data_IF_617334543666
#
_entry.id   IF_617334543666
#
_cell.length_a   1.000
_cell.length_b   1.000
_cell.length_c   1.000
_cell.angle_alpha   90.00
_cell.angle_beta   90.00
_cell.angle_gamma   90.00
#
_symmetry.space_group_name_H-M   'P 1'
#
loop_
_entity.id
_entity.type
_entity.pdbx_description
1 polymer ?
#
# COMPACT_ATOMS: atom_id res chain seq x y z
N UNK A 1 14.03 11.76 3.34
CA UNK A 1 13.56 10.40 4.81
C UNK A 1 12.09 10.97 4.64
N UNK A 2 11.74 11.95 5.19
CA UNK A 2 9.80 11.83 4.72
C UNK A 2 8.72 11.83 4.03
N UNK A 3 9.19 12.33 3.26
CA UNK A 3 8.64 11.78 1.40
C UNK A 3 9.33 10.35 1.32
N UNK A 4 9.97 10.04 1.44
CA UNK A 4 10.74 8.66 1.48
C UNK A 4 9.12 7.48 2.44
N UNK A 5 9.83 7.66 3.65
CA UNK A 5 8.69 7.10 4.52
C UNK A 5 7.18 7.17 3.94
N UNK A 6 6.90 8.71 3.51
CA UNK A 6 5.45 8.45 2.73
C UNK A 6 4.93 7.66 1.85
N UNK A 7 5.93 7.50 0.93
CA UNK A 7 5.92 6.24 -0.34
C UNK A 7 5.90 5.23 0.38
N UNK A 8 7.07 4.41 1.19
CA UNK A 8 7.11 3.34 1.94
C UNK A 8 5.44 3.03 2.72
N UNK A 9 4.75 4.27 3.48
CA UNK A 9 4.00 3.85 4.02
C UNK A 9 2.50 3.41 3.44
N UNK A 10 2.72 4.06 2.01
CA UNK A 10 1.49 3.80 1.14
C UNK A 10 1.21 2.14 0.51
N UNK A 11 2.40 1.71 0.36
CA UNK A 11 2.46 0.46 0.37
C UNK A 11 2.06 -0.77 0.89
N UNK A 12 2.06 0.04 2.53
CA UNK A 12 1.37 -1.05 3.82
C UNK A 12 -0.01 -0.25 4.25
N UNK A 13 -0.02 0.86 3.91
CA UNK A 13 -1.40 1.23 4.25
C UNK A 13 -2.45 0.82 3.23
N UNK A 14 -1.95 0.74 1.86
CA UNK A 14 -2.96 0.40 0.82
C UNK A 14 -2.88 -1.37 0.91
N UNK A 15 -2.55 -2.03 1.64
CA UNK A 15 -2.35 -3.35 1.99
C UNK A 15 -3.77 -3.40 2.76
N UNK A 16 -5.29 -3.88 2.16
CA UNK A 16 -6.46 -3.83 2.85
C UNK A 16 -6.95 -3.25 2.91
N UNK A 17 -6.73 -1.63 2.52
CA UNK A 17 -7.45 -0.95 2.26
C UNK A 17 -9.14 -1.59 1.21
N UNK A 18 -8.51 -1.86 0.21
CA UNK A 18 -9.94 -2.96 -0.49
C UNK A 18 -10.88 -3.69 0.72
N UNK A 19 -10.00 -4.12 1.45
CA UNK A 19 -10.86 -5.11 2.65
C UNK A 19 -11.90 -4.38 3.55
N UNK A 20 -11.15 -3.15 3.70
CA UNK A 20 -11.55 -2.06 4.82
C UNK A 20 -13.31 -1.31 4.27
N UNK A 21 -12.98 -1.01 3.06
CA UNK A 21 -13.93 -0.80 2.00
C UNK A 21 -15.12 -1.78 2.00
N UNK A 22 -14.82 -2.69 1.42
CA UNK A 22 -15.62 -4.01 1.20
C UNK A 22 -16.64 -4.46 3.23
N UNK A 23 -15.53 -4.48 4.23
CA UNK A 23 -16.44 -4.42 5.23
C UNK A 23 -17.38 -3.08 5.54
N UNK A 24 -16.97 -1.86 5.23
CA UNK A 24 -17.84 -0.61 5.24
C UNK A 24 -18.63 -0.80 4.51
N UNK A 25 -18.42 -0.68 3.19
CA UNK A 25 -19.09 -0.33 2.31
C UNK A 25 -20.86 -0.63 1.99
N UNK A 26 -21.44 -2.29 2.70
CA UNK A 26 -22.39 -2.54 2.34
C UNK A 26 -23.56 -2.11 3.19
N UNK A 27 -22.98 -1.70 5.04
CA UNK A 27 -23.69 -0.80 5.61
C UNK A 27 -24.05 0.43 5.32
N UNK A 28 -23.12 1.25 4.48
CA UNK A 28 -23.06 2.25 3.99
C UNK A 28 -24.21 2.94 3.40
N UNK A 29 -24.06 1.54 2.41
CA UNK A 29 -25.21 1.79 1.00
C UNK A 29 -26.44 1.73 1.55
N UNK A 30 -26.74 0.78 2.27
CA UNK A 30 -27.86 -0.16 2.86
C UNK A 30 -28.17 -1.01 1.20
N UNK A 31 -29.82 -1.37 1.33
CA UNK A 31 -30.05 -2.12 0.73
C UNK A 31 -30.77 -1.49 -1.12
N UNK A 32 -30.75 -0.26 -0.47
CA UNK A 32 -31.32 0.46 -2.15
C UNK A 32 -29.41 0.67 -3.09
N UNK A 33 -28.87 0.34 -2.25
CA UNK A 33 -27.01 0.14 -2.95
C UNK A 33 -26.92 -1.06 -4.00
N UNK A 34 -28.14 -2.21 -3.51
CA UNK A 34 -27.99 -3.40 -4.38
C UNK A 34 -28.82 -3.42 -6.05
N UNK A 35 -28.66 -3.40 -7.04
CA UNK A 35 -29.11 -2.96 -8.18
C UNK A 35 -29.41 -4.54 -8.58
N UNK A 36 -28.62 -5.18 -8.47
CA UNK A 36 -29.35 -6.56 -9.28
C UNK A 36 -28.77 -7.58 -8.89
N UNK A 37 -28.92 -9.22 -8.35
CA UNK A 37 -28.55 -9.90 -8.13
C UNK A 37 -29.45 -11.18 -7.98
N UNK A 38 -28.91 -12.62 -7.56
CA UNK A 38 -29.99 -13.73 -7.40
C UNK A 38 -30.51 -13.40 -6.03
N UNK A 39 -31.77 -14.13 -6.17
CA UNK A 39 -32.82 -14.23 -5.20
C UNK A 39 -32.04 -14.89 -3.39
N UNK A 40 -32.49 -13.73 -3.00
CA UNK A 40 -31.61 -14.09 -1.14
C UNK A 40 -30.44 -13.48 -1.61
N UNK A 41 -29.64 -12.62 -2.66
CA UNK A 41 -28.87 -11.51 -2.11
C UNK A 41 -28.76 -10.59 -1.02
N UNK A 42 -28.26 -10.31 -0.04
CA UNK A 42 -28.70 -8.89 0.81
C UNK A 42 -27.27 -7.91 1.08
N UNK A 43 -27.27 -7.14 0.98
CA UNK A 43 -26.31 -6.65 1.40
C UNK A 43 -24.97 -6.49 2.25
N UNK A 44 -25.73 -7.45 3.18
CA UNK A 44 -24.64 -8.16 4.54
C UNK A 44 -23.77 -9.17 4.19
N UNK A 45 -24.99 -10.01 2.78
CA UNK A 45 -23.57 -10.98 2.42
C UNK A 45 -23.40 -10.90 1.24
N UNK A 46 -22.76 -9.76 1.03
CA UNK A 46 -22.68 -9.36 -0.45
C UNK A 46 -20.62 -9.94 -0.90
N UNK A 47 -20.04 -9.87 0.35
CA UNK A 47 -19.02 -10.65 0.48
C UNK A 47 -18.83 -11.89 0.88
N UNK A 48 -19.45 -11.99 1.28
CA UNK A 48 -19.17 -13.81 2.15
C UNK A 48 -19.76 -14.84 1.12
N UNK A 49 -18.30 -15.82 1.39
CA UNK A 49 -17.42 -16.61 0.60
C UNK A 49 -18.83 -17.75 0.35
N UNK A 50 -19.23 -17.49 -0.80
CA UNK A 50 -20.21 -19.28 -0.99
C UNK A 50 -19.20 -20.64 -1.59
N UNK A 51 -20.11 -21.54 -2.30
CA UNK A 51 -19.31 -22.42 -2.47
C UNK A 51 -18.76 -22.85 -3.64
N UNK A 52 -19.47 -21.76 -4.70
CA UNK A 52 -18.78 -21.62 -6.07
C UNK A 52 -18.65 -19.59 -5.95
N UNK A 53 -17.41 -19.63 -7.76
CA UNK A 53 -17.18 -18.15 -7.16
C UNK A 53 -18.28 -17.61 -7.45
N UNK A 54 -18.30 -15.94 -7.12
CA UNK A 54 -19.21 -14.79 -8.15
C UNK A 54 -18.88 -13.48 -7.95
N UNK A 55 -19.06 -12.88 -9.24
CA UNK A 55 -18.50 -12.21 -9.76
C UNK A 55 -19.55 -10.58 -9.13
N UNK A 56 -18.88 -9.76 -8.40
CA UNK A 56 -19.94 -8.43 -8.24
C UNK A 56 -18.99 -7.45 -9.05
N UNK A 57 -19.92 -6.34 -9.73
CA UNK A 57 -19.79 -5.45 -10.51
C UNK A 57 -20.20 -4.55 -9.37
N UNK A 58 -19.16 -3.48 -8.80
CA UNK A 58 -19.57 -1.71 -7.92
C UNK A 58 -19.27 -0.67 -9.12
N UNK A 59 -20.24 0.06 -9.21
CA UNK A 59 -20.90 0.71 -10.23
C UNK A 59 -20.39 2.26 -9.50
N UNK A 60 -18.96 3.04 -9.38
CA UNK A 60 -18.69 4.28 -8.66
C UNK A 60 -18.83 5.30 -9.30
N UNK A 61 -19.33 6.60 -8.51
CA UNK A 61 -19.85 7.17 -8.86
C UNK A 61 -19.61 8.74 -7.77
N UNK A 62 -19.53 9.82 -8.14
CA UNK A 62 -19.40 11.18 -7.22
C UNK A 62 -18.45 10.84 -6.47
N UNK A 63 -17.18 10.40 -7.05
CA UNK A 63 -15.77 10.65 -6.37
C UNK A 63 -15.43 12.18 -6.88
N UNK A 64 -14.51 12.85 -6.20
CA UNK A 64 -14.02 14.16 -6.01
C UNK A 64 -13.87 14.63 -7.77
N UNK A 65 -13.86 16.30 -7.70
CA UNK A 65 -13.42 16.75 -8.92
C UNK A 65 -13.02 16.42 -9.99
N UNK A 66 -12.31 15.38 -10.08
CA UNK A 66 -12.10 14.89 -11.33
C UNK A 66 -12.19 13.28 -11.78
N UNK A 67 -12.50 12.64 -10.54
CA UNK A 67 -12.82 11.08 -11.33
C UNK A 67 -13.78 10.61 -12.21
N UNK A 68 -13.80 10.56 -13.49
CA UNK A 68 -14.63 9.65 -13.80
C UNK A 68 -15.07 8.57 -13.57
N UNK A 69 -16.57 8.11 -13.57
CA UNK A 69 -17.40 7.08 -13.00
C UNK A 69 -16.23 5.75 -13.47
N UNK A 70 -16.62 4.57 -12.68
CA UNK A 70 -15.49 3.37 -12.89
C UNK A 70 -16.39 2.41 -12.22
N UNK A 71 -15.99 1.23 -13.00
CA UNK A 71 -16.33 -0.18 -12.94
C UNK A 71 -15.83 -1.01 -12.12
N UNK A 72 -15.82 -1.06 -10.89
CA UNK A 72 -14.66 -1.99 -10.14
C UNK A 72 -15.19 -3.49 -10.24
N UNK A 73 -15.04 -4.77 -10.63
CA UNK A 73 -15.48 -6.09 -10.42
C UNK A 73 -14.78 -7.11 -9.33
N UNK A 74 -15.62 -7.42 -8.91
CA UNK A 74 -14.96 -8.25 -7.19
C UNK A 74 -15.52 -9.41 -7.51
N UNK A 75 -14.18 -10.56 -7.74
CA UNK A 75 -14.60 -12.26 -7.85
C UNK A 75 -14.16 -12.25 -6.07
N UNK A 76 -15.41 -12.74 -5.62
CA UNK A 76 -14.90 -13.29 -4.28
C UNK A 76 -15.04 -15.32 -4.60
N UNK A 77 -13.82 -15.78 -4.37
CA UNK A 77 -13.29 -17.20 -4.11
C UNK A 77 -14.23 -18.45 -3.67
N UNK A 78 -15.11 -18.84 -4.19
CA UNK A 78 -16.10 -20.09 -3.63
C UNK A 78 -14.80 -20.88 -3.07
N UNK A 79 -15.44 -21.58 -1.47
CA UNK A 79 -15.31 -23.10 -1.18
C UNK A 79 -14.27 -23.74 -1.49
N UNK A 80 -15.50 -24.19 -2.43
CA UNK A 80 -15.04 -25.36 -3.46
C UNK A 80 -14.02 -25.20 -4.92
N UNK A 81 -13.44 -24.14 -4.65
CA UNK A 81 -12.35 -24.02 -5.72
C UNK A 81 -10.75 -23.71 -4.53
N UNK A 82 -10.11 -24.00 -5.73
CA UNK A 82 -8.58 -23.90 -5.08
C UNK A 82 -8.10 -22.49 -4.56
N UNK A 83 -8.20 -21.48 -4.93
CA UNK A 83 -8.06 -20.18 -4.36
C UNK A 83 -9.07 -20.01 -2.85
N UNK A 84 -10.22 -20.76 -2.90
CA UNK A 84 -10.94 -20.31 -1.42
C UNK A 84 -11.07 -21.22 -0.52
N UNK A 85 -10.74 -22.43 -0.92
CA UNK A 85 -10.46 -23.54 -0.24
C UNK A 85 -9.52 -23.27 1.11
N UNK A 86 -8.59 -22.43 1.21
CA UNK A 86 -7.56 -21.84 1.87
C UNK A 86 -7.95 -21.19 3.15
N UNK A 87 -8.79 -20.27 3.20
CA UNK A 87 -9.40 -19.14 3.60
C UNK A 87 -10.11 -18.23 2.25
N UNK A 88 -10.44 -17.17 2.40
CA UNK A 88 -10.75 -16.06 1.95
C UNK A 88 -9.98 -15.82 0.88
N UNK A 89 -10.46 -15.62 -0.41
CA UNK A 89 -10.09 -15.15 -1.66
C UNK A 89 -10.48 -14.30 -2.45
N UNK A 90 -9.81 -13.40 -2.76
CA UNK A 90 -11.04 -12.20 -3.55
C UNK A 90 -9.82 -11.47 -5.04
N UNK A 91 -10.20 -11.33 -6.09
CA UNK A 91 -9.66 -11.09 -7.21
C UNK A 91 -10.61 -8.95 -7.23
N UNK A 92 -9.51 -7.94 -7.38
CA UNK A 92 -10.68 -6.80 -7.96
C UNK A 92 -9.86 -6.17 -8.73
N UNK A 93 -10.30 -5.52 -10.09
CA UNK A 93 -10.14 -5.11 -11.18
C UNK A 93 -10.98 -3.80 -11.27
N UNK A 94 -10.39 -2.85 -12.43
CA UNK A 94 -10.27 -1.64 -11.97
C UNK A 94 -10.79 -1.39 -13.45
N UNK A 95 -12.23 -0.66 -14.12
CA UNK A 95 -12.28 -0.58 -15.29
C UNK A 95 -13.09 0.28 -15.38
N UNK A 96 -12.48 1.50 -15.88
CA UNK A 96 -12.32 3.02 -16.54
C UNK A 96 -14.08 3.12 -17.34
N UNK A 97 -15.17 3.54 -17.05
CA UNK A 97 -16.25 4.14 -17.92
C UNK A 97 -15.57 3.89 -19.16
N UNK A 98 -16.59 2.54 -20.12
CA UNK A 98 -16.24 2.47 -21.53
C UNK A 98 -14.91 1.85 -21.93
N UNK A 99 -13.99 1.97 -21.11
CA UNK A 99 -13.02 0.99 -21.15
C UNK A 99 -13.19 -0.26 -21.65
N UNK A 100 -12.54 -0.94 -22.57
CA UNK A 100 -12.37 -2.04 -23.00
C UNK A 100 -11.31 -3.50 -22.51
N UNK A 101 -10.36 -2.61 -21.19
CA UNK A 101 -9.59 -3.29 -20.88
C UNK A 101 -9.47 -2.83 -19.29
N UNK A 102 -8.93 -3.57 -18.27
CA UNK A 102 -8.60 -3.06 -16.66
C UNK A 102 -7.60 -2.06 -16.99
N UNK A 103 -7.23 -1.38 -16.28
CA UNK A 103 -6.39 -0.38 -15.95
C UNK A 103 -5.49 -0.90 -14.65
N UNK A 104 -6.13 -1.33 -13.94
CA UNK A 104 -5.34 -2.01 -12.66
C UNK A 104 -6.48 -3.51 -11.88
N UNK A 105 -5.44 -4.04 -11.40
CA UNK A 105 -6.24 -5.52 -10.25
C UNK A 105 -5.41 -5.17 -8.79
N UNK A 106 -6.45 -6.27 -7.64
CA UNK A 106 -5.70 -6.36 -6.71
C UNK A 106 -6.37 -8.00 -6.75
N UNK A 107 -5.15 -8.56 -5.64
CA UNK A 107 -5.34 -10.53 -5.73
C UNK A 107 -4.89 -10.19 -4.27
N UNK A 108 -6.10 -10.66 -3.78
CA UNK A 108 -5.69 -10.73 -1.70
C UNK A 108 -6.26 -12.18 -1.32
N UNK A 109 -5.02 -12.94 -0.71
CA UNK A 109 -5.10 -14.10 -0.09
C UNK A 109 -5.12 -14.48 1.26
N UNK A 110 -6.08 -14.94 1.90
CA UNK A 110 -6.19 -15.01 3.68
C UNK A 110 -6.68 -16.39 3.47
N UNK A 111 -5.24 -16.89 4.15
CA UNK A 111 -4.83 -18.26 4.32
C UNK A 111 -4.88 -18.57 5.99
N UNK A 112 -6.19 -18.88 6.71
CA UNK A 112 -6.58 -19.17 7.91
C UNK A 112 -5.99 -19.85 8.69
N UNK A 113 -5.68 -21.51 7.70
CA UNK A 113 -4.88 -22.55 8.22
C UNK A 113 -3.00 -22.19 8.82
N UNK A 114 -2.46 -21.31 7.51
CA UNK A 114 -0.90 -20.96 7.74
C UNK A 114 -1.18 -19.39 8.77
N UNK A 115 -2.37 -18.51 8.99
CA UNK A 115 -2.10 -17.61 9.47
C UNK A 115 -1.04 -16.25 8.37
N UNK A 116 -1.76 -16.27 7.43
CA UNK A 116 -0.86 -15.69 6.56
C UNK A 116 -1.85 -14.74 5.26
N UNK A 117 -1.40 -13.70 5.10
CA UNK A 117 -2.02 -12.87 4.07
C UNK A 117 -1.22 -12.16 2.93
N UNK A 118 -1.57 -12.33 1.44
CA UNK A 118 -0.74 -11.82 0.66
C UNK A 118 -1.77 -11.51 -0.43
N UNK A 119 -0.90 -9.78 -0.65
CA UNK A 119 -2.23 -8.92 -1.75
C UNK A 119 -0.77 -8.67 -2.47
N UNK A 120 -1.53 -8.49 -3.58
CA UNK A 120 -1.04 -8.07 -4.91
C UNK A 120 -1.59 -7.25 -5.78
N UNK A 121 -0.55 -5.60 -5.95
CA UNK A 121 -1.60 -4.88 -6.95
C UNK A 121 -1.00 -4.43 -8.10
N UNK A 122 -2.07 -3.90 -8.60
CA UNK A 122 -1.03 -3.34 -10.29
C UNK A 122 -2.56 -2.13 -10.25
N UNK A 123 -1.44 -1.17 -10.59
CA UNK A 123 -2.31 -0.04 -11.53
C UNK A 123 -1.50 0.59 -13.02
N UNK A 124 -2.17 1.29 -14.04
CA UNK A 124 -1.35 1.63 -15.13
C UNK A 124 -1.78 2.89 -15.91
N UNK A 125 -3.03 3.41 -14.67
CA UNK A 125 -3.29 5.12 -14.77
C UNK A 125 -2.47 6.18 -14.95
N UNK A 126 -1.43 6.05 -14.26
CA UNK A 126 0.02 7.11 -14.12
C UNK A 126 0.94 6.48 -14.52
N UNK A 127 1.52 5.49 -15.58
CA UNK A 127 2.46 4.83 -15.72
C UNK A 127 2.28 3.44 -14.86
N UNK A 128 3.20 2.32 -14.71
CA UNK A 128 3.20 1.13 -14.15
C UNK A 128 3.20 1.31 -12.71
N UNK A 129 2.50 0.94 -11.92
CA UNK A 129 2.67 0.42 -10.44
C UNK A 129 2.33 -1.19 -10.39
N UNK A 130 3.44 -1.36 -9.10
CA UNK A 130 3.11 -2.77 -8.95
C UNK A 130 3.37 -2.68 -7.26
N UNK A 131 2.83 -3.55 -6.95
CA UNK A 131 2.99 -3.96 -5.34
C UNK A 131 2.67 -5.32 -4.62
N UNK A 132 3.50 -6.02 -3.99
CA UNK A 132 3.52 -7.19 -3.61
C UNK A 132 3.30 -7.01 -1.85
N UNK A 133 2.30 -7.07 -0.88
CA UNK A 133 2.34 -7.17 0.17
C UNK A 133 2.33 -9.14 0.65
N UNK A 134 2.97 -9.00 1.39
CA UNK A 134 3.30 -10.61 2.32
C UNK A 134 3.33 -10.45 4.12
N UNK A 135 2.38 -11.13 5.03
CA UNK A 135 2.32 -11.63 6.37
C UNK A 135 1.04 -12.27 6.41
N UNK A 136 1.43 -12.23 8.27
CA UNK A 136 0.99 -13.34 8.93
C UNK A 136 -0.59 -12.23 9.27
N UNK A 137 -1.34 -13.12 9.99
CA UNK A 137 -2.41 -13.00 10.45
C UNK A 137 -3.10 -14.07 11.83
N UNK A 138 -3.19 -13.23 13.07
CA UNK A 138 -3.88 -14.01 14.00
C UNK A 138 -5.28 -14.09 13.88
N UNK A 139 -6.43 -15.38 14.36
CA UNK A 139 -7.51 -14.85 14.53
C UNK A 139 -7.63 -15.35 15.89
N UNK A 140 -8.60 -14.19 16.34
CA UNK A 140 -9.27 -14.51 17.55
C UNK A 140 -9.97 -15.76 18.29
N UNK A 141 -10.76 -15.87 18.81
CA UNK A 141 -11.70 -16.99 19.55
C UNK A 141 -13.20 -16.98 18.58
N UNK A 142 -13.54 -15.51 18.07
CA UNK A 142 -14.59 -15.31 17.56
C UNK A 142 -14.40 -15.39 16.10
N UNK A 143 -13.17 -15.72 15.71
CA UNK A 143 -12.89 -15.71 14.32
C UNK A 143 -12.81 -14.86 13.56
N UNK A 144 -12.26 -13.61 14.41
CA UNK A 144 -12.21 -12.10 13.69
C UNK A 144 -10.72 -12.50 12.99
N UNK A 145 -10.41 -11.76 11.95
CA UNK A 145 -8.68 -12.25 11.46
C UNK A 145 -8.17 -10.94 11.45
N UNK A 146 -6.83 -10.46 12.13
CA UNK A 146 -6.38 -9.52 12.10
C UNK A 146 -4.29 -9.31 11.84
N UNK A 147 -3.54 -8.02 11.15
CA UNK A 147 -2.82 -8.36 11.64
C UNK A 147 -1.85 -8.82 12.89
N UNK A 148 -1.32 -10.20 12.76
CA UNK A 148 0.09 -10.64 13.64
C UNK A 148 1.03 -9.58 13.80
N UNK A 149 0.83 -8.78 14.64
CA UNK A 149 2.11 -7.54 14.46
C UNK A 149 3.04 -8.26 15.13
N UNK A 150 3.41 -9.24 16.24
CA UNK A 150 4.64 -9.85 16.42
C UNK A 150 5.71 -10.29 15.76
N UNK A 151 5.11 -10.84 14.21
CA UNK A 151 5.42 -10.96 13.17
C UNK A 151 5.55 -10.38 11.89
N UNK A 152 6.87 -10.31 11.05
CA UNK A 152 6.84 -9.32 10.56
C UNK A 152 6.04 -9.36 9.26
N UNK A 153 5.57 -8.04 8.55
CA UNK A 153 4.64 -7.55 7.38
C UNK A 153 5.87 -7.14 6.77
N UNK A 154 5.04 -7.31 5.53
CA UNK A 154 6.42 -6.85 4.17
C UNK A 154 5.97 -6.11 2.84
N UNK A 155 6.02 -5.12 2.36
CA UNK A 155 5.44 -4.92 0.67
C UNK A 155 6.49 -4.50 0.02
N UNK A 156 6.62 -4.82 -1.12
CA UNK A 156 7.59 -4.62 -2.19
C UNK A 156 6.84 -4.02 -3.14
N UNK A 157 7.67 -2.63 -3.70
CA UNK A 157 6.54 -2.29 -4.52
C UNK A 157 7.84 -1.71 -5.72
N UNK A 158 7.26 -1.21 -7.16
CA UNK A 158 7.73 -0.98 -7.98
C UNK A 158 7.21 -0.19 -9.27
N UNK A 159 7.17 0.90 -9.56
CA UNK A 159 7.27 1.98 -10.55
C UNK A 159 7.92 2.27 -11.44
N UNK A 160 7.28 2.57 -12.51
CA UNK A 160 7.97 2.65 -13.79
C UNK A 160 6.94 3.88 -14.72
N UNK A 161 7.46 4.93 -15.02
CA UNK A 161 6.87 6.13 -15.62
C UNK A 161 7.89 6.92 -16.48
N UNK A 162 7.09 7.59 -17.61
CA UNK A 162 8.04 8.31 -18.45
C UNK A 162 8.39 9.53 -17.75
N UNK A 163 8.28 10.27 -17.06
CA UNK A 163 8.20 11.57 -16.06
C UNK A 163 9.20 11.16 -14.84
N UNK A 164 9.13 10.24 -14.19
CA UNK A 164 9.63 9.87 -12.83
C UNK A 164 10.86 8.98 -12.87
N UNK A 165 11.01 8.34 -13.91
CA UNK A 165 11.83 7.05 -13.89
C UNK A 165 11.34 5.73 -13.64
N UNK A 166 12.20 5.08 -13.03
CA UNK A 166 11.95 4.03 -12.26
C UNK A 166 12.04 4.34 -10.83
N UNK A 167 11.09 3.66 -9.75
CA UNK A 167 11.48 3.27 -8.23
C UNK A 167 11.08 1.92 -7.96
N UNK A 168 11.75 1.31 -6.87
CA UNK A 168 11.01 0.21 -6.21
C UNK A 168 11.59 0.60 -4.66
N UNK A 169 10.95 -0.19 -4.12
CA UNK A 169 10.40 -0.01 -2.38
C UNK A 169 10.45 -1.18 -2.21
N UNK A 170 11.00 -1.71 -0.87
CA UNK A 170 11.40 -2.58 0.11
C UNK A 170 10.68 -2.25 1.24
N UNK A 171 9.34 -2.32 1.99
CA UNK A 171 9.39 -2.27 3.62
C UNK A 171 9.21 -3.10 4.22
N UNK A 172 9.30 -3.58 5.73
CA UNK A 172 9.26 -4.45 6.64
C UNK A 172 8.46 -3.95 7.67
N UNK A 173 7.52 -4.48 8.73
CA UNK A 173 7.58 -3.74 9.55
C UNK A 173 7.52 -5.11 10.79
N UNK A 174 8.10 -5.00 11.88
CA UNK A 174 7.93 -6.19 12.83
C UNK A 174 8.07 -5.48 14.13
N UNK A 175 6.62 -5.62 14.83
CA UNK A 175 6.87 -4.94 16.45
C UNK A 175 6.28 -3.82 16.06
N UNK A 176 7.23 -2.73 16.71
CA UNK A 176 7.67 -1.25 16.46
C UNK A 176 8.39 -0.57 15.47
N UNK A 177 9.47 -1.94 14.91
CA UNK A 177 11.00 -1.39 14.17
C UNK A 177 9.60 -1.27 12.83
N UNK A 178 10.47 -0.78 12.13
CA UNK A 178 10.36 -0.63 10.55
C UNK A 178 11.80 -0.59 9.66
N UNK A 179 12.12 -1.27 8.65
CA UNK A 179 12.97 -1.22 7.66
C UNK A 179 12.48 -1.18 6.47
N UNK A 180 13.36 -0.18 6.01
CA UNK A 180 12.99 0.57 4.18
C UNK A 180 13.86 0.69 3.77
N UNK A 181 13.94 0.12 2.17
CA UNK A 181 15.11 -0.08 1.24
C UNK A 181 14.33 0.95 -0.10
N UNK A 182 14.53 1.96 -0.42
CA UNK A 182 14.16 2.58 -1.78
C UNK A 182 15.75 3.18 -2.60
N UNK A 183 15.24 2.75 -3.79
CA UNK A 183 15.77 2.68 -5.28
C UNK A 183 15.10 3.64 -5.76
N UNK A 184 15.59 4.57 -6.51
CA UNK A 184 15.20 5.68 -7.54
C UNK A 184 16.28 5.86 -8.37
N UNK A 185 16.01 5.89 -9.83
CA UNK A 185 16.93 6.28 -11.21
C UNK A 185 15.48 6.70 -12.20
N UNK A 186 16.26 7.87 -12.36
CA UNK A 186 15.46 8.65 -14.02
C UNK A 186 16.97 9.88 -14.57
N UNK A 187 16.32 10.47 -15.18
CA UNK A 187 17.10 11.37 -16.40
C UNK A 187 18.32 12.20 -14.95
N UNK A 188 17.53 12.35 -13.91
CA UNK A 188 18.94 13.61 -12.89
C UNK A 188 20.09 11.99 -12.41
N UNK A 189 19.70 11.30 -12.38
CA UNK A 189 20.63 10.03 -11.55
C UNK A 189 19.80 9.20 -11.07
N UNK A 190 20.91 8.07 -10.29
CA UNK A 190 20.39 6.83 -9.66
C UNK A 190 20.05 7.58 -8.23
N UNK A 191 19.20 7.18 -6.68
CA UNK A 191 19.09 7.10 -5.39
C UNK A 191 18.82 5.79 -4.67
N UNK A 192 19.45 5.55 -3.88
CA UNK A 192 19.71 4.43 -2.99
C UNK A 192 19.50 4.84 -1.23
N UNK A 193 18.46 4.15 -0.43
CA UNK A 193 18.86 4.61 0.67
C UNK A 193 17.79 3.43 1.74
N UNK A 194 18.41 3.19 2.67
CA UNK A 194 18.35 2.16 3.36
C UNK A 194 17.73 3.25 4.92
N UNK A 195 16.60 2.50 5.20
CA UNK A 195 16.59 3.52 6.23
C UNK A 195 15.72 2.43 7.25
N UNK A 196 16.41 2.99 8.94
CA UNK A 196 15.91 1.88 10.00
C UNK A 196 15.34 2.70 10.92
N UNK A 197 13.71 2.64 11.76
CA UNK A 197 13.44 3.39 12.66
C UNK A 197 12.29 2.52 13.14
N UNK A 198 12.10 3.06 14.75
CA UNK A 198 11.26 2.56 15.47
C UNK A 198 9.95 3.55 15.46
N UNK A 199 8.62 3.17 15.50
CA UNK A 199 7.32 3.61 15.69
C UNK A 199 6.43 4.00 16.77
N UNK A 200 5.42 4.51 17.26
CA UNK A 200 4.37 4.13 18.33
C UNK A 200 3.35 4.99 17.70
N UNK A 201 2.32 4.40 17.93
CA UNK A 201 0.61 5.01 17.99
C UNK A 201 0.19 3.38 17.40
N UNK A 202 -1.36 3.68 17.25
CA UNK A 202 -2.47 2.34 16.82
C UNK A 202 -2.75 2.91 15.65
N UNK A 203 -2.98 4.33 14.78
CA UNK A 203 -3.89 4.78 13.89
C UNK A 203 -2.60 5.86 13.36
N UNK A 204 -2.93 6.43 11.67
CA UNK A 204 -2.45 7.38 11.51
C UNK A 204 -2.14 8.67 12.42
N UNK A 205 -3.49 9.10 12.79
CA UNK A 205 -3.40 10.28 13.86
C UNK A 205 -2.65 10.16 15.09
N UNK A 206 -2.51 9.02 15.35
CA UNK A 206 -1.34 9.01 16.39
C UNK A 206 0.19 8.21 16.02
N UNK A 207 0.70 8.09 15.00
CA UNK A 207 1.64 7.45 14.64
C UNK A 207 2.93 8.53 14.84
N UNK A 208 3.73 7.96 15.59
CA UNK A 208 4.79 9.08 15.62
C UNK A 208 6.38 7.64 15.24
N UNK A 209 7.42 8.47 14.52
CA UNK A 209 8.67 7.97 14.26
C UNK A 209 9.47 8.56 15.58
N UNK A 210 9.89 7.28 16.90
CA UNK A 210 10.53 7.52 17.53
C UNK A 210 11.94 8.19 17.80
N UNK A 211 12.12 6.89 16.46
CA UNK A 211 14.26 7.51 15.92
C UNK A 211 14.42 6.66 15.22
N UNK A 212 15.22 7.15 14.09
CA UNK A 212 15.58 6.75 12.99
C UNK A 212 16.77 6.42 12.41
N UNK A 213 17.51 6.00 12.02
CA UNK A 213 18.55 6.33 11.29
C UNK A 213 18.55 5.87 9.63
N UNK A 214 19.03 6.46 8.39
CA UNK A 214 19.15 6.18 7.37
C UNK A 214 20.93 6.47 6.84
N UNK A 215 21.01 5.54 5.68
CA UNK A 215 22.29 5.45 5.02
C UNK A 215 21.76 5.52 3.17
N UNK A 216 22.64 6.22 2.63
CA UNK A 216 22.32 6.22 1.53
C UNK A 216 23.26 6.44 0.25
N UNK A 217 23.08 6.39 -1.01
CA UNK A 217 24.15 7.02 -2.13
C UNK A 217 23.32 7.60 -3.26
N UNK A 218 23.41 8.64 -3.52
CA UNK A 218 22.85 9.39 -4.61
C UNK A 218 24.01 9.72 -5.72
N UNK A 219 23.84 9.29 -6.67
CA UNK A 219 24.71 9.30 -8.03
C UNK A 219 23.90 10.35 -9.32
N UNK A 220 24.37 11.65 -9.21
CA UNK A 220 24.02 12.18 -10.21
C UNK A 220 24.81 11.98 -11.72
N UNK A 221 24.18 13.03 -13.04
CA UNK A 221 24.94 12.65 -13.65
C UNK A 221 26.64 12.99 -13.94
N UNK A 222 27.25 13.58 -12.76
CA UNK A 222 28.46 13.83 -12.96
C UNK A 222 29.03 13.84 -11.20
N UNK A 223 28.42 13.11 -10.59
CA UNK A 223 28.95 13.22 -9.46
C UNK A 223 27.98 11.59 -8.24
N UNK A 224 29.07 11.47 -7.22
CA UNK A 224 28.61 10.52 -6.23
C UNK A 224 28.61 11.08 -5.18
N UNK A 225 27.39 11.19 -4.29
CA UNK A 225 27.78 11.39 -2.74
C UNK A 225 27.23 9.80 -2.44
N UNK A 226 27.61 9.85 -0.71
CA UNK A 226 27.36 8.82 0.16
C UNK A 226 27.08 9.67 1.59
N UNK A 227 25.46 9.49 1.92
CA UNK A 227 25.27 10.18 3.07
C UNK A 227 24.56 9.21 4.39
N UNK A 228 24.79 9.53 5.06
CA UNK A 228 24.37 8.76 6.18
C UNK A 228 23.78 9.89 7.86
N UNK A 229 23.19 9.30 8.69
CA UNK A 229 21.98 10.41 9.67
C UNK A 229 21.17 9.83 10.22
N UNK A 230 20.59 10.43 11.24
CA UNK A 230 19.64 10.01 12.40
C UNK A 230 18.69 10.68 12.61
N UNK A 231 17.83 10.47 13.18
CA UNK A 231 16.78 11.49 13.95
C UNK A 231 15.84 10.86 15.01
N UNK A 232 15.57 11.39 16.15
CA UNK A 232 14.81 11.22 17.37
C UNK A 232 13.91 12.58 17.71
N UNK A 233 12.16 11.82 17.70
CA UNK A 233 11.16 12.72 18.11
C UNK A 233 11.88 13.19 19.96
N UNK A 234 11.82 14.34 20.03
CA UNK A 234 11.97 14.88 21.33
C UNK A 234 10.87 15.81 22.09
N UNK A 235 9.57 15.46 22.43
CA UNK A 235 8.41 16.14 23.26
C UNK A 235 7.49 16.44 21.87
N UNK A 236 8.08 17.13 20.67
CA UNK A 236 7.31 17.81 20.11
C UNK A 236 7.50 17.83 18.88
N UNK A 237 9.01 17.89 18.63
CA UNK A 237 10.02 17.83 17.91
C UNK A 237 10.57 16.58 17.23
N UNK A 238 11.29 16.55 16.19
CA UNK A 238 12.24 15.71 15.55
C UNK A 238 13.81 16.50 15.89
N UNK A 239 14.71 15.80 16.58
CA UNK A 239 16.31 16.64 16.49
C UNK A 239 16.95 15.33 15.47
N UNK A 240 17.93 16.01 15.16
CA UNK A 240 19.30 14.77 14.62
C UNK A 240 19.83 13.84 15.86
N UNK A 241 20.26 13.00 15.32
CA UNK A 241 21.16 12.02 16.16
C UNK A 241 22.38 11.56 15.56
N UNK A 242 23.24 11.29 17.03
CA UNK A 242 24.54 11.07 16.10
C UNK A 242 25.27 9.71 16.39
N UNK A 243 26.50 9.06 16.03
CA UNK A 243 26.73 7.86 15.95
C UNK A 243 26.89 7.61 17.84
N UNK A 244 26.47 6.05 18.02
CA UNK A 244 26.12 5.95 19.51
C UNK A 244 24.54 5.51 19.83
N UNK A 245 24.14 6.16 18.68
CA UNK A 245 22.52 5.65 18.57
C UNK A 245 22.24 4.43 17.78
N UNK A 246 21.88 3.60 18.39
CA UNK A 246 21.45 2.27 17.89
C UNK A 246 21.01 1.96 16.08
N UNK A 247 19.85 3.23 15.84
CA UNK A 247 19.19 3.35 14.32
C UNK A 247 20.21 3.77 13.86
N UNK A 248 20.77 4.78 14.11
CA UNK A 248 22.11 5.52 13.42
C UNK A 248 23.44 4.47 12.83
N UNK A 249 23.33 3.55 13.80
CA UNK A 249 24.64 2.87 14.06
C UNK A 249 24.51 1.99 12.83
N UNK A 250 22.81 1.20 12.87
CA UNK A 250 22.56 0.12 11.89
C UNK A 250 22.28 0.55 10.68
N UNK A 251 21.86 1.47 10.54
CA UNK A 251 21.89 2.39 9.28
C UNK A 251 23.06 2.67 8.42
N UNK A 252 23.97 3.30 9.14
CA UNK A 252 25.68 4.09 8.79
C UNK A 252 26.46 2.61 8.66
N UNK A 253 26.21 1.30 9.36
CA UNK A 253 26.79 0.20 8.90
C UNK A 253 25.95 -0.69 7.46
N UNK A 254 25.03 -0.07 7.29
CA UNK A 254 24.55 -1.27 6.08
C UNK A 254 24.97 -0.80 4.80
N UNK A 255 25.56 -2.02 4.25
CA UNK A 255 26.16 -1.92 3.21
C UNK A 255 25.47 -1.64 1.65
N UNK A 256 24.80 -0.68 1.29
CA UNK A 256 24.06 0.13 0.10
C UNK A 256 24.66 0.23 -1.29
N UNK A 257 26.10 -0.53 -1.08
CA UNK A 257 26.73 -0.79 -2.27
C UNK A 257 26.12 -2.16 -2.69
N UNK A 258 26.86 -2.93 -1.60
CA UNK A 258 26.77 -4.61 -1.70
C UNK A 258 25.53 -5.51 -1.50
N UNK A 259 24.37 -4.60 -1.16
CA UNK A 259 22.61 -4.90 -0.95
C UNK A 259 22.68 -5.20 -2.48
N UNK A 260 21.97 -6.29 -2.46
CA UNK A 260 21.27 -7.16 -3.72
C UNK A 260 20.39 -6.33 -4.77
N UNK A 261 19.18 -5.62 -3.17
CA UNK A 261 17.75 -5.01 -3.41
C UNK A 261 18.25 -3.27 -4.86
N UNK A 262 19.49 -3.37 -4.43
CA UNK A 262 20.16 -2.13 -4.69
C UNK A 262 20.58 -1.93 -6.17
N UNK A 263 20.72 -3.60 -6.73
CA UNK A 263 21.26 -3.74 -7.81
C UNK A 263 20.12 -3.91 -9.26
N UNK A 264 20.56 -3.97 -10.15
CA UNK A 264 19.43 -4.25 -11.45
C UNK A 264 18.60 -2.94 -11.61
N UNK A 265 18.41 -3.01 -12.74
CA UNK A 265 16.67 -2.13 -13.35
C UNK A 265 15.59 -2.99 -13.12
N UNK A 266 15.14 -2.86 -11.62
CA UNK A 266 13.74 -3.44 -11.43
C UNK A 266 12.81 -1.85 -11.20
N UNK A 267 12.36 -1.57 -12.14
CA UNK A 267 10.96 -1.02 -12.05
C UNK A 267 9.57 -2.02 -11.81
N UNK A 268 8.70 -1.56 -11.90
CA UNK A 268 7.22 -2.10 -12.18
C UNK A 268 7.75 -3.81 -12.56
N UNK A 269 7.18 -4.66 -11.44
CA UNK A 269 7.14 -6.44 -11.45
C UNK A 269 6.33 -6.41 -12.98
N UNK A 270 7.01 -7.11 -13.92
CA UNK A 270 6.64 -7.63 -15.34
C UNK A 270 5.28 -8.52 -15.24
N UNK A 271 5.47 -9.89 -14.48
CA UNK A 271 5.09 -10.58 -13.91
C UNK A 271 3.70 -10.30 -13.57
N UNK A 272 3.44 -9.21 -12.28
CA UNK A 272 1.96 -8.91 -12.22
C UNK A 272 1.80 -8.04 -13.07
N UNK A 273 2.41 -7.19 -13.93
CA UNK A 273 1.94 -6.47 -15.37
C UNK A 273 0.61 -7.23 -16.40
N UNK A 274 1.92 -8.28 -16.60
CA UNK A 274 1.22 -9.17 -17.41
C UNK A 274 -0.15 -10.21 -17.33
N UNK A 275 -0.24 -10.50 -15.71
CA UNK A 275 -1.34 -11.13 -15.23
C UNK A 275 -2.86 -10.04 -15.69
N UNK A 276 -2.36 -8.48 -15.39
CA UNK A 276 -3.62 -7.51 -16.18
C UNK A 276 -4.51 -8.48 -16.95
N UNK A 277 -4.15 -8.89 -17.95
CA UNK A 277 -4.56 -9.70 -19.39
C UNK A 277 -5.29 -10.52 -18.74
N UNK A 278 -5.67 -11.22 -17.69
CA UNK A 278 -6.37 -12.49 -17.48
C UNK A 278 -8.12 -11.85 -16.72
N UNK A 279 -7.64 -10.35 -16.64
CA UNK A 279 -9.39 -9.81 -16.16
C UNK A 279 -9.88 -9.05 -17.53
N UNK A 280 -10.74 -8.82 -17.03
CA UNK A 280 -11.95 -8.08 -18.49
C UNK A 280 -13.05 -7.14 -17.84
N UNK A 281 -12.56 -5.92 -18.90
CA UNK A 281 -14.38 -4.74 -18.49
C UNK A 281 -15.32 -5.64 -19.17
N UNK A 282 -15.50 -6.69 -19.81
CA UNK A 282 -16.39 -7.47 -20.36
C UNK A 282 -16.90 -8.38 -19.64
N UNK A 283 -16.13 -8.78 -17.94
CA UNK A 283 -17.19 -9.78 -17.66
C UNK A 283 -18.22 -9.58 -17.21
N UNK A 284 -19.21 -10.82 -17.19
CA UNK A 284 -20.76 -11.35 -16.83
C UNK A 284 -20.57 -10.71 -15.02
N UNK A 285 -21.38 -10.08 -13.99
CA UNK A 285 -21.38 -9.95 -13.24
C UNK A 285 -22.92 -10.73 -12.83
N UNK A 286 -22.49 -11.66 -11.96
CA UNK A 286 -23.43 -12.23 -11.14
C UNK A 286 -24.57 -11.25 -10.46
N UNK A 287 -23.72 -10.18 -9.35
CA UNK A 287 -24.20 -9.36 -8.68
C UNK A 287 -23.75 -7.64 -9.22
N UNK A 288 -24.67 -6.57 -9.09
CA UNK A 288 -24.35 -5.34 -9.20
C UNK A 288 -25.19 -4.76 -8.13
N UNK A 289 -23.75 -3.49 -7.59
CA UNK A 289 -24.53 -2.77 -6.91
C UNK A 289 -23.97 -1.72 -7.10
N UNK A 290 -24.20 -0.24 -6.61
CA UNK A 290 -24.21 0.98 -7.06
C UNK A 290 -23.28 1.73 -5.82
N UNK A 291 -22.46 2.49 -5.73
CA UNK A 291 -21.52 3.24 -4.81
C UNK A 291 -21.22 4.97 -4.96
N UNK A 292 -21.82 5.63 -4.21
CA UNK A 292 -22.29 7.01 -4.90
C UNK A 292 -21.51 7.62 -3.65
N UNK A 293 -20.05 8.02 -3.65
CA UNK A 293 -19.23 9.09 -3.34
C UNK A 293 -19.97 10.19 -2.90
N UNK A 294 -21.13 11.00 -3.63
CA UNK A 294 -21.55 12.04 -2.69
C UNK A 294 -22.54 11.28 -1.13
N UNK A 295 -22.77 10.03 -1.17
CA UNK A 295 -23.29 9.73 -0.03
C UNK A 295 -22.39 9.79 1.48
N UNK A 296 -22.93 10.90 2.36
CA UNK A 296 -22.36 11.06 3.75
C UNK A 296 -21.73 9.63 4.66
N UNK A 297 -22.40 8.48 4.27
CA UNK A 297 -22.13 7.42 5.34
C UNK A 297 -21.43 6.73 4.18
N UNK A 298 -21.10 6.77 2.63
CA UNK A 298 -19.83 5.94 2.17
C UNK A 298 -18.63 7.32 2.33
N UNK A 299 -18.64 8.40 2.46
CA UNK A 299 -17.93 9.16 2.41
C UNK A 299 -16.80 8.93 3.96
N UNK A 300 -17.96 8.35 4.98
CA UNK A 300 -17.39 8.46 6.10
C UNK A 300 -16.53 6.83 6.17
N UNK A 301 -16.74 6.03 5.26
CA UNK A 301 -16.24 4.49 4.90
C UNK A 301 -14.79 4.98 4.21
N UNK A 302 -14.91 5.81 3.34
CA UNK A 302 -13.94 6.37 2.56
C UNK A 302 -12.97 7.19 3.55
N UNK A 303 -13.38 8.03 4.83
CA UNK A 303 -12.16 8.66 5.67
C UNK A 303 -11.74 7.65 6.75
N UNK A 304 -12.40 6.52 6.94
CA UNK A 304 -12.31 5.64 7.89
C UNK A 304 -10.96 4.39 7.26
N UNK A 305 -11.07 4.65 6.02
CA UNK A 305 -10.53 3.84 4.93
C UNK A 305 -8.77 4.19 4.46
N UNK A 306 -9.27 5.44 4.01
CA UNK A 306 -8.10 5.99 3.08
C UNK A 306 -7.51 7.13 4.44
N UNK A 307 -6.33 7.54 4.36
CA UNK A 307 -5.43 8.06 5.62
C UNK A 307 -5.33 9.10 4.96
N UNK A 308 -5.66 9.97 5.48
CA UNK A 308 -4.93 11.76 4.79
C UNK A 308 -3.22 11.77 5.76
N UNK A 309 -1.70 11.73 5.01
CA UNK A 309 -1.07 11.96 5.75
C UNK A 309 -0.31 13.53 5.72
N UNK A 310 -1.57 14.25 4.99
CA UNK A 310 -0.70 15.66 5.04
C UNK A 310 -0.78 16.20 6.31
N UNK A 311 -0.83 15.74 7.99
CA UNK A 311 -0.80 16.51 9.04
C UNK A 311 -0.01 16.09 9.36
N UNK A 312 0.98 14.73 9.30
CA UNK A 312 2.21 14.52 9.77
C UNK A 312 3.33 15.31 9.77
N UNK A 313 3.22 16.84 9.43
CA UNK A 313 4.44 17.51 9.73
C UNK A 313 5.56 17.47 8.72
N UNK A 314 5.82 16.74 7.49
CA UNK A 314 7.33 15.45 7.37
C UNK A 314 7.84 16.22 6.63
N UNK A 315 7.47 17.88 6.23
CA UNK A 315 8.08 19.15 5.34
C UNK A 315 8.22 19.75 5.70
N UNK A 316 7.28 20.49 6.65
CA UNK A 316 7.13 22.00 6.45
C UNK A 316 7.53 22.34 7.77
N UNK A 317 8.38 22.34 8.49
CA UNK A 317 8.85 22.73 10.05
C UNK A 317 10.20 23.14 9.54
N UNK A 318 10.48 24.64 9.58
CA UNK A 318 11.66 24.79 9.62
C UNK A 318 12.83 24.15 9.75
N UNK A 319 12.63 23.67 11.18
CA UNK A 319 13.57 23.14 11.85
C UNK A 319 14.24 21.71 11.28
N UNK A 320 13.15 21.16 10.44
CA UNK A 320 13.14 20.06 9.41
C UNK A 320 14.05 20.06 8.61
N UNK A 321 13.94 21.33 7.85
CA UNK A 321 14.53 22.01 6.67
C UNK A 321 15.56 22.11 6.94
N UNK A 322 16.26 22.44 8.07
CA UNK A 322 17.51 23.07 8.76
C UNK A 322 18.45 22.06 8.78
N UNK A 323 17.21 20.41 9.58
CA UNK A 323 18.17 19.02 9.50
C UNK A 323 18.64 18.48 7.99
N UNK A 324 17.53 18.67 7.22
CA UNK A 324 17.82 18.48 6.08
C UNK A 324 18.86 19.18 5.36
N UNK A 325 19.17 20.67 5.46
CA UNK A 325 20.31 21.51 4.98
C UNK A 325 21.41 21.08 5.59
N UNK A 326 21.54 20.85 7.23
CA UNK A 326 22.54 20.12 7.52
C UNK A 326 23.26 18.99 7.42
N UNK A 327 22.56 18.05 6.78
CA UNK A 327 23.01 17.38 5.81
C UNK A 327 23.52 17.01 4.14
N UNK A 328 22.80 18.13 3.85
CA UNK A 328 22.99 18.70 2.45
C UNK A 328 24.48 19.53 2.42
N UNK A 329 24.59 19.99 3.48
CA UNK A 329 26.09 21.16 3.55
C UNK A 329 26.85 20.77 4.18
N UNK A 330 26.76 19.74 4.89
CA UNK A 330 28.08 19.32 5.98
C UNK A 330 29.12 18.39 4.85
N UNK A 331 29.01 18.69 3.37
CA UNK A 331 30.17 18.58 2.55
C UNK A 331 31.22 19.41 2.20
#
# INVERSE_FOLDING_TARGET
MAQAVGFSFQGISQAGTSLCYMKGIPTAMGEEGLVSGPEGTTIDNLFQQGSANKIIQVEVTGGGDAETPENVFIRVYGTGTDEGSAGYAIDLWFCATGGSTPNGYEQIRVNNSAGTMTQDMVHTDWGNFTAQFSGYTATDSSGNVSFDKTKTQSVTLGESGAEWGDHKEYVSVTGDQIETKSWQSGSWGERKVYITSQYSGTSTDTLRFLTAGFNGIEQLTNDTFTFNGGSEFQDTVYAATAAGNSYFDTAASHDVSGDSFFSGTIGANTTLLSALSSFSCSDTPDIVVSMDFTNTAVQAVEAACENDFQDMNFCDGTTIQQARETVWMSN
#
